data_IF_297683783531
#
_entry.id   IF_297683783531
#
_cell.length_a   1.000
_cell.length_b   1.000
_cell.length_c   1.000
_cell.angle_alpha   90.00
_cell.angle_beta   90.00
_cell.angle_gamma   90.00
#
_symmetry.space_group_name_H-M   'P 1'
#
loop_
_entity.id
_entity.type
_entity.pdbx_description
1 polymer ?
#
# COMPACT_ATOMS: atom_id res chain seq x y z
N UNK A 1 5.74 -15.83 -10.51
CA UNK A 1 5.35 -14.51 -9.67
C UNK A 1 4.06 -15.05 -9.12
N UNK A 2 3.55 -15.64 -7.96
CA UNK A 2 3.19 -16.31 -6.99
C UNK A 2 1.34 -15.79 -6.97
N UNK A 3 0.84 -16.34 -6.87
CA UNK A 3 -1.14 -16.10 -6.66
C UNK A 3 -1.33 -16.83 -5.51
N UNK A 4 -2.07 -16.48 -4.50
CA UNK A 4 -2.44 -17.31 -3.54
C UNK A 4 -4.02 -16.41 -2.85
N UNK A 5 -5.27 -17.60 -3.57
CA UNK A 5 -6.35 -17.68 -3.53
C UNK A 5 -7.23 -17.81 -1.68
N UNK A 6 -7.48 -17.38 -0.40
CA UNK A 6 -7.89 -17.93 0.70
C UNK A 6 -9.27 -17.62 1.37
N UNK A 7 -10.12 -18.14 1.84
CA UNK A 7 -11.24 -17.37 1.90
C UNK A 7 -11.89 -16.44 1.23
N UNK A 8 -11.79 -15.88 0.20
CA UNK A 8 -12.41 -14.92 -1.13
C UNK A 8 -11.13 -13.53 -0.90
N UNK A 9 -9.95 -14.53 0.04
CA UNK A 9 -8.98 -12.88 -0.27
C UNK A 9 -7.79 -13.58 -1.18
N UNK A 10 -7.63 -12.64 -1.96
CA UNK A 10 -6.46 -12.84 -3.19
C UNK A 10 -4.98 -12.10 -3.02
N UNK A 11 -3.88 -13.00 -3.08
CA UNK A 11 -2.99 -11.90 -2.21
C UNK A 11 -1.61 -12.44 -3.89
N UNK A 12 -1.58 -11.51 -4.46
CA UNK A 12 -0.56 -11.49 -5.77
C UNK A 12 0.86 -10.73 -5.05
N UNK A 13 1.96 -11.75 -5.17
CA UNK A 13 2.94 -10.68 -5.41
C UNK A 13 3.35 -10.63 -6.72
N UNK A 14 3.94 -9.06 -6.63
CA UNK A 14 4.11 -8.57 -7.66
C UNK A 14 5.41 -8.43 -8.37
N UNK A 15 6.51 -7.82 -7.76
CA UNK A 15 7.73 -7.61 -7.88
C UNK A 15 8.59 -7.22 -6.35
N UNK A 16 10.23 -7.55 -6.29
CA UNK A 16 10.22 -6.99 -4.65
C UNK A 16 9.63 -7.71 -3.71
N UNK A 17 9.12 -6.83 -2.47
CA UNK A 17 8.23 -6.70 -1.74
C UNK A 17 6.89 -6.45 -2.06
N UNK A 18 6.63 -6.16 -3.37
CA UNK A 18 4.99 -5.22 -3.43
C UNK A 18 4.39 -6.72 -3.80
N UNK A 19 3.43 -6.23 -2.87
CA UNK A 19 2.20 -6.91 -3.15
C UNK A 19 0.99 -6.66 -3.06
N UNK A 20 -0.48 -7.21 -4.29
CA UNK A 20 -1.59 -6.92 -4.38
C UNK A 20 -2.50 -7.77 -3.67
N UNK A 21 -3.19 -7.53 -2.86
CA UNK A 21 -4.37 -7.78 -1.62
C UNK A 21 -5.57 -7.47 -2.14
N UNK A 22 -6.24 -8.65 -3.00
CA UNK A 22 -7.91 -8.14 -2.71
C UNK A 22 -9.00 -9.01 -2.41
N UNK A 23 -9.90 -8.21 -1.77
CA UNK A 23 -10.79 -9.49 -0.99
C UNK A 23 -12.03 -7.86 -0.49
N UNK A 24 -13.27 -8.76 0.17
CA UNK A 24 -13.93 -8.04 0.42
C UNK A 24 -14.75 -6.93 -0.57
N UNK A 25 -13.97 -6.48 -1.58
CA UNK A 25 -14.26 -5.54 -2.30
C UNK A 25 -13.36 -4.03 -2.08
N UNK A 26 -12.01 -5.06 -1.59
CA UNK A 26 -11.30 -3.72 -1.24
C UNK A 26 -9.78 -4.33 -2.33
N UNK A 27 -8.98 -3.48 -2.58
CA UNK A 27 -7.69 -3.39 -3.00
C UNK A 27 -6.16 -2.73 -1.97
N UNK A 28 -6.28 -3.67 -1.39
CA UNK A 28 -4.19 -2.89 -0.78
C UNK A 28 -3.46 -3.25 -1.56
N UNK A 29 -2.72 -2.73 -2.12
CA UNK A 29 -1.07 -2.49 -2.49
C UNK A 29 -0.36 -2.62 -1.65
N UNK A 30 0.94 -3.05 -1.02
CA UNK A 30 2.30 -3.24 -0.02
C UNK A 30 3.56 -2.80 -0.63
N UNK A 31 4.11 -1.61 -0.14
CA UNK A 31 5.39 -1.35 -1.10
C UNK A 31 5.59 -1.78 -2.54
N UNK A 32 4.73 -0.96 -3.20
CA UNK A 32 4.57 -0.94 -4.73
C UNK A 32 5.75 -0.67 -4.98
N UNK A 33 6.83 -1.45 -6.29
CA UNK A 33 8.02 -0.60 -6.79
C UNK A 33 8.41 -1.51 -8.08
N UNK A 34 8.35 -0.58 -8.57
CA UNK A 34 8.86 -1.06 -10.30
C UNK A 34 7.28 -2.11 -10.98
N UNK A 35 6.27 -1.00 -10.77
CA UNK A 35 5.19 -2.23 -11.10
C UNK A 35 4.93 -1.67 -12.29
N UNK A 36 4.69 -2.73 -13.15
CA UNK A 36 5.15 -2.56 -14.76
C UNK A 36 3.65 -1.67 -15.77
N UNK A 37 2.68 -2.06 -14.92
CA UNK A 37 1.18 -1.16 -15.24
C UNK A 37 0.83 -0.16 -13.90
N UNK A 38 -0.38 0.74 -14.68
CA UNK A 38 -0.50 1.66 -13.73
C UNK A 38 -2.29 1.49 -13.84
N UNK A 39 -2.48 0.68 -12.78
CA UNK A 39 -4.25 -0.11 -12.46
C UNK A 39 -5.05 0.98 -11.94
N UNK A 40 -4.23 1.85 -11.19
CA UNK A 40 -4.86 3.03 -10.49
C UNK A 40 -6.45 2.35 -9.84
N UNK A 41 -6.16 1.06 -9.31
CA UNK A 41 -7.26 0.77 -8.65
C UNK A 41 -7.26 0.24 -6.87
N UNK A 42 -5.81 0.45 -6.23
CA UNK A 42 -5.56 0.53 -4.78
C UNK A 42 -6.65 1.27 -4.11
N UNK A 43 -7.38 0.55 -3.29
CA UNK A 43 -8.21 1.49 -2.48
C UNK A 43 -7.37 2.16 -1.47
N UNK A 44 -6.06 1.15 -1.07
CA UNK A 44 -4.94 1.61 0.44
C UNK A 44 -4.10 1.23 -0.24
N UNK A 45 -2.88 1.60 -0.23
CA UNK A 45 -1.68 1.39 -0.51
C UNK A 45 -0.71 2.15 0.89
N UNK A 46 0.44 0.58 0.80
CA UNK A 46 0.65 0.73 2.27
C UNK A 46 2.35 0.94 2.16
N UNK A 47 3.57 1.32 2.87
CA UNK A 47 4.65 1.55 2.50
C UNK A 47 5.09 1.23 4.38
N UNK A 48 6.37 0.18 4.27
CA UNK A 48 6.57 -0.39 5.13
C UNK A 48 7.76 1.08 6.16
N UNK A 49 8.91 1.27 4.97
CA UNK A 49 9.54 2.59 5.05
C UNK A 49 10.41 3.06 4.38
N UNK A 50 11.02 4.08 4.65
CA UNK A 50 11.50 4.87 3.20
C UNK A 50 12.69 4.77 2.52
N UNK A 51 13.09 3.66 2.77
CA UNK A 51 13.76 3.05 1.47
C UNK A 51 13.16 3.44 0.16
N UNK A 52 14.07 3.60 -1.11
CA UNK A 52 13.32 3.76 -2.40
C UNK A 52 12.50 2.68 -3.32
N UNK A 53 12.74 1.32 -2.63
CA UNK A 53 12.11 0.31 -2.83
C UNK A 53 11.14 0.11 -2.11
N UNK A 54 10.77 0.68 -1.42
CA UNK A 54 9.32 0.42 -0.32
C UNK A 54 8.52 1.35 -0.36
N UNK A 55 8.87 2.86 -0.25
CA UNK A 55 8.20 3.83 -0.90
C UNK A 55 8.58 4.57 -2.11
N UNK A 56 7.97 4.25 -3.32
CA UNK A 56 7.90 4.90 -4.45
C UNK A 56 7.09 5.72 -4.67
N UNK A 57 7.37 6.85 -4.38
CA UNK A 57 6.29 8.20 -5.33
C UNK A 57 5.57 7.49 -6.67
N UNK A 58 6.59 7.25 -7.51
CA UNK A 58 5.99 6.59 -8.65
C UNK A 58 4.98 5.66 -8.93
N UNK A 59 5.65 4.41 -8.17
CA UNK A 59 4.52 3.48 -8.18
C UNK A 59 3.67 3.91 -7.61
N UNK A 60 3.68 4.23 -5.82
CA UNK A 60 2.22 4.54 -5.51
C UNK A 60 1.53 5.39 -6.48
N UNK A 61 1.72 6.31 -6.91
CA UNK A 61 0.88 7.12 -8.41
C UNK A 61 0.22 5.93 -9.29
N UNK A 62 1.05 5.09 -10.11
CA UNK A 62 0.56 3.62 -10.72
C UNK A 62 -0.50 2.85 -10.04
N UNK A 63 -0.73 2.27 -8.67
CA UNK A 63 -1.67 1.75 -8.70
C UNK A 63 -2.83 2.41 -7.31
N UNK A 64 -2.39 3.80 -7.20
CA UNK A 64 -3.49 3.96 -6.17
C UNK A 64 -4.30 4.96 -7.15
N UNK A 65 -5.63 4.62 -6.65
CA UNK A 65 -6.92 5.09 -6.93
C UNK A 65 -6.73 6.98 -6.60
N UNK A 66 -7.81 7.47 -7.11
CA UNK A 66 -7.95 8.99 -7.04
C UNK A 66 -8.43 9.21 -5.54
N UNK A 67 -9.15 8.44 -5.14
CA UNK A 67 -9.43 8.64 -3.71
C UNK A 67 -9.20 7.35 -2.56
N UNK A 68 -7.94 6.89 -3.11
CA UNK A 68 -6.83 5.85 -2.26
C UNK A 68 -6.30 6.67 -0.74
N UNK A 69 -5.91 6.11 0.32
CA UNK A 69 -5.28 6.28 1.33
C UNK A 69 -3.83 5.74 1.35
N UNK A 70 -3.49 6.42 1.65
CA UNK A 70 -2.06 6.25 1.91
C UNK A 70 -1.51 6.32 3.20
N UNK A 71 -0.97 4.56 3.59
CA UNK A 71 -0.91 4.14 4.90
C UNK A 71 0.82 4.14 4.96
N UNK A 72 1.54 5.11 6.01
CA UNK A 72 2.93 4.81 5.58
C UNK A 72 3.47 4.68 7.08
N UNK A 73 4.64 4.30 7.39
CA UNK A 73 5.27 4.25 8.52
C UNK A 73 5.75 6.06 8.88
N UNK A 74 5.97 6.62 10.34
CA UNK A 74 6.44 8.02 9.96
C UNK A 74 7.98 8.26 8.94
N UNK A 75 8.85 7.56 8.82
CA UNK A 75 9.48 8.11 8.03
C UNK A 75 9.57 8.26 6.71
N UNK A 76 8.50 7.25 6.27
CA UNK A 76 7.91 7.76 4.89
C UNK A 76 7.30 9.14 4.54
N UNK A 77 6.87 10.33 5.35
CA UNK A 77 6.95 11.30 5.85
C UNK A 77 6.88 12.33 4.25
N UNK A 78 8.32 12.69 4.18
CA UNK A 78 8.94 13.38 2.95
C UNK A 78 8.29 12.71 1.67
N UNK A 79 7.82 11.51 1.55
CA UNK A 79 7.49 11.14 -0.38
C UNK A 79 6.33 11.36 -0.40
N UNK A 80 5.35 10.87 0.87
CA UNK A 80 3.93 10.99 0.58
C UNK A 80 3.01 12.37 0.70
N UNK A 81 3.50 13.26 1.59
CA UNK A 81 3.24 14.43 1.51
C UNK A 81 3.11 15.48 0.51
N UNK A 82 3.39 15.23 -0.68
CA UNK A 82 3.29 15.91 -2.06
C UNK A 82 2.63 14.95 -2.76
N UNK A 83 2.17 14.28 -2.52
CA UNK A 83 1.39 13.38 -3.74
C UNK A 83 0.01 13.51 -4.08
N UNK A 84 -0.53 14.34 -3.26
CA UNK A 84 -2.29 14.89 -3.27
C UNK A 84 -3.34 13.80 -2.59
N UNK A 85 -2.59 12.35 -1.96
CA UNK A 85 -3.34 11.52 -1.68
C UNK A 85 -3.33 12.29 -0.04
N UNK A 86 -4.86 11.55 0.54
CA UNK A 86 -5.07 11.11 1.69
C UNK A 86 -4.27 10.42 2.30
N UNK A 87 -3.09 10.76 3.71
CA UNK A 87 -2.52 9.90 4.11
C UNK A 87 -2.34 9.51 5.98
N UNK A 88 -1.93 8.67 5.81
CA UNK A 88 -1.72 8.15 7.42
C UNK A 88 -0.38 7.96 7.70
N UNK A 89 0.16 8.71 8.84
CA UNK A 89 1.35 8.05 9.58
C UNK A 89 1.19 7.11 10.63
N UNK A 90 1.96 5.85 10.41
CA UNK A 90 2.10 4.91 11.44
C UNK A 90 3.55 4.60 12.23
N UNK A 91 3.44 4.25 13.93
CA UNK A 91 4.75 4.41 14.60
C UNK A 91 4.34 2.67 14.79
N UNK A 92 5.72 1.98 15.58
CA UNK A 92 5.74 0.41 15.35
C UNK A 92 4.70 0.71 16.85
N UNK A 93 3.61 -0.04 16.96
CA UNK A 93 2.30 -0.83 17.78
C UNK A 93 1.26 0.28 17.55
N UNK A 94 1.16 1.23 16.70
CA UNK A 94 0.15 1.42 16.36
C UNK A 94 -1.02 0.77 15.23
N UNK A 95 -2.29 0.94 15.92
CA UNK A 95 -3.17 0.19 14.60
C UNK A 95 -4.16 1.47 14.16
N UNK A 96 -4.83 1.18 12.83
CA UNK A 96 -5.66 1.88 12.35
C UNK A 96 -6.86 1.25 11.65
N UNK A 97 -8.05 1.51 11.60
CA UNK A 97 -9.43 0.97 10.42
C UNK A 97 -9.25 2.46 9.55
N UNK A 98 -8.79 1.61 7.59
CA UNK A 98 -9.16 2.88 6.99
C UNK A 98 -10.01 1.74 5.51
N UNK A 99 -10.95 2.43 5.49
CA UNK A 99 -12.16 1.62 4.78
C UNK A 99 -12.42 0.75 4.73
N UNK A 100 -12.85 0.19 6.52
CA UNK A 100 -13.17 -1.09 6.69
C UNK A 100 -12.05 -1.89 6.97
N UNK A 101 -10.62 -1.78 6.59
CA UNK A 101 -9.19 -2.77 6.52
C UNK A 101 -8.71 -2.38 7.88
N UNK A 102 -8.80 -2.91 8.87
CA UNK A 102 -7.95 -2.83 9.89
C UNK A 102 -6.07 -2.85 9.13
N UNK A 103 -5.08 -2.43 9.95
CA UNK A 103 -3.97 -1.92 9.95
C UNK A 103 -3.04 -1.92 10.71
N UNK A 104 -1.93 -2.82 11.37
CA UNK A 104 -1.39 -2.94 12.93
C UNK A 104 0.00 -2.86 12.29
N UNK A 105 0.51 -1.45 12.60
CA UNK A 105 2.13 -0.97 12.41
C UNK A 105 3.27 -2.49 13.30
N UNK A 106 4.15 -3.07 13.05
CA UNK A 106 4.51 -3.61 14.29
C UNK A 106 6.29 -3.33 14.12
N UNK A 107 7.00 -3.84 14.92
CA UNK A 107 8.60 -3.35 14.90
C UNK A 107 9.05 -4.32 13.82
#
# INVERSE_FOLDING_TARGET
MGRLEYEGVVVERLTHAAFKISGGGKVVYIDPFRVARAPRDGDIVVCTHDHYDHCSPEDIAKVAKPTAVIVASINCEKKVKGLGYSYKLLRPGDSITVQGVELKAIP
#
